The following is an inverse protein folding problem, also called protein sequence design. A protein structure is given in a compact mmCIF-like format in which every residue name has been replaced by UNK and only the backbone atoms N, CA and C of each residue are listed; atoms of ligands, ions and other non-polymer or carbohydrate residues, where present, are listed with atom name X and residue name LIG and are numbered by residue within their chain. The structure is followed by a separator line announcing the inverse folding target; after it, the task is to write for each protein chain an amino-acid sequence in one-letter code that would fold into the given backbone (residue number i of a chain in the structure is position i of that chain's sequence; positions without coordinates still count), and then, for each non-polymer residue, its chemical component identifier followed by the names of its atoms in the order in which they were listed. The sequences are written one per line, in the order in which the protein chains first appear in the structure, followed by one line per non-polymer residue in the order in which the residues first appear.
data_IF_360735395704
#
_entry.id   IF_360735395704
#
_cell.length_a   1.000
_cell.length_b   1.000
_cell.length_c   1.000
_cell.angle_alpha   90.00
_cell.angle_beta   90.00
_cell.angle_gamma   90.00
#
_symmetry.space_group_name_H-M   'P 1'
#
loop_
_entity.id
_entity.type
_entity.pdbx_description
1 polymer ?
#
# COMPACT_ATOMS: atom_id res chain seq x y z
N UNK A 1 4.40 4.48 0.71
CA UNK A 1 5.31 3.27 0.21
C UNK A 1 4.23 3.26 -1.33
N UNK A 2 5.45 2.41 -2.43
CA UNK A 2 5.14 2.60 -3.43
C UNK A 2 4.48 0.88 -3.90
N UNK A 3 3.36 1.20 -4.37
CA UNK A 3 2.64 0.08 -4.97
C UNK A 3 2.69 0.20 -6.00
N UNK A 4 2.79 -1.41 -6.91
CA UNK A 4 3.14 -1.27 -8.84
C UNK A 4 2.12 -2.60 -8.86
N UNK A 5 1.38 -1.93 -10.15
CA UNK A 5 0.34 -2.85 -10.63
C UNK A 5 0.93 -3.71 -11.78
N UNK A 6 0.32 -4.92 -11.68
CA UNK A 6 0.97 -5.83 -13.31
C UNK A 6 0.71 -5.16 -14.62
N UNK A 7 -0.10 -3.96 -14.79
CA UNK A 7 -0.03 -3.12 -15.96
C UNK A 7 1.46 -2.67 -16.03
N UNK A 8 1.98 -2.26 -14.77
CA UNK A 8 3.58 -1.40 -15.57
C UNK A 8 2.74 -0.26 -14.35
N UNK A 9 2.36 0.42 -14.18
CA UNK A 9 1.18 1.48 -13.33
C UNK A 9 1.91 1.57 -12.08
N UNK A 10 2.04 2.78 -11.24
CA UNK A 10 2.42 2.33 -9.80
C UNK A 10 1.86 4.10 -9.79
N UNK A 11 1.58 3.70 -7.56
CA UNK A 11 1.21 4.71 -7.16
C UNK A 11 1.91 4.66 -5.98
N UNK A 12 1.96 5.93 -5.25
CA UNK A 12 2.25 6.33 -4.14
C UNK A 12 1.28 6.52 -3.23
N UNK A 13 1.33 5.37 -2.12
CA UNK A 13 0.27 5.90 -1.22
C UNK A 13 1.24 6.50 0.20
N UNK A 14 0.97 7.59 0.40
CA UNK A 14 1.57 8.73 0.88
C UNK A 14 1.27 8.21 3.04
N UNK A 15 2.56 7.82 3.55
CA UNK A 15 1.93 7.56 5.30
C UNK A 15 2.32 6.75 5.28
N UNK A 16 1.80 5.70 4.17
CA UNK A 16 1.62 3.93 4.62
C UNK A 16 3.22 3.47 4.67
N UNK A 17 3.12 2.71 5.83
CA UNK A 17 4.27 1.96 6.40
C UNK A 17 4.55 0.46 6.35
N UNK A 18 2.92 0.04 6.58
CA UNK A 18 2.75 -1.72 7.03
C UNK A 18 1.67 -2.07 6.03
N UNK A 19 1.60 -3.23 5.65
CA UNK A 19 0.72 -3.84 4.83
C UNK A 19 0.13 -4.71 5.69
N UNK A 20 -0.66 -5.23 6.36
CA UNK A 20 -1.44 -5.89 6.83
C UNK A 20 -2.20 -7.02 5.65
N UNK A 21 -1.90 -8.32 5.81
CA UNK A 21 -2.61 -9.88 4.83
C UNK A 21 -3.16 -10.48 5.75
N UNK A 22 -3.79 -10.32 7.04
CA UNK A 22 -4.63 -10.82 7.67
C UNK A 22 -5.76 -10.89 7.23
N UNK A 23 -6.26 -10.62 6.23
CA UNK A 23 -7.64 -10.28 5.78
C UNK A 23 -7.62 -11.24 4.76
N UNK A 24 -6.56 -11.74 4.25
CA UNK A 24 -6.35 -12.78 3.10
C UNK A 24 -7.47 -13.25 2.55
N UNK A 25 -8.44 -13.99 3.54
CA UNK A 25 -9.95 -14.61 3.38
C UNK A 25 -10.43 -13.85 2.80
N UNK A 26 -10.82 -12.27 2.67
CA UNK A 26 -11.40 -11.38 2.56
C UNK A 26 -11.14 -10.58 1.32
N UNK A 27 -9.48 -11.42 0.75
CA UNK A 27 -9.36 -10.94 -0.15
C UNK A 27 -8.64 -9.10 -0.67
N UNK A 28 -8.05 -8.93 0.55
CA UNK A 28 -8.08 -7.30 0.27
C UNK A 28 -6.72 -7.23 1.56
N UNK A 29 -5.63 -6.14 0.38
CA UNK A 29 -4.31 -6.00 1.51
C UNK A 29 -4.73 -4.83 1.92
N UNK A 30 -4.62 -4.44 3.33
CA UNK A 30 -4.60 -3.01 4.08
C UNK A 30 -3.59 -2.63 4.61
N UNK A 31 -3.93 -1.21 3.65
CA UNK A 31 -2.16 -0.13 4.21
C UNK A 31 -2.65 0.65 5.29
N UNK A 32 -1.51 0.57 6.36
CA UNK A 32 -1.66 1.56 7.24
C UNK A 32 -0.33 2.54 7.58
N UNK A 33 -0.59 3.61 8.38
CA UNK A 33 0.05 4.29 8.38
C UNK A 33 0.95 3.92 9.82
N UNK A 34 2.18 4.97 10.21
CA UNK A 34 2.61 4.23 11.32
C UNK A 34 1.94 4.63 12.36
N UNK A 35 0.48 4.92 12.52
CA UNK A 35 -0.23 5.05 13.53
C UNK A 35 -1.47 3.93 13.65
N UNK A 36 -1.24 3.01 12.67
CA UNK A 36 -2.14 2.09 12.46
C UNK A 36 -3.32 2.53 11.99
N UNK A 37 -3.66 3.57 11.17
CA UNK A 37 -4.72 3.91 10.61
C UNK A 37 -4.74 3.62 9.46
N UNK A 38 -6.04 3.06 8.93
CA UNK A 38 -5.74 2.45 7.83
C UNK A 38 -6.44 3.29 6.20
N UNK A 39 -5.54 3.66 5.69
CA UNK A 39 -5.21 4.21 4.21
C UNK A 39 -5.84 4.01 3.67
N UNK A 40 -6.17 2.33 2.96
CA UNK A 40 -6.55 2.30 1.82
C UNK A 40 -6.31 0.75 1.74
N UNK A 41 -7.14 0.19 0.77
CA UNK A 41 -7.36 -1.33 0.54
C UNK A 41 -7.46 -1.77 -0.68
N UNK A 42 -6.23 -2.24 -0.96
CA UNK A 42 -6.40 -3.16 -2.46
C UNK A 42 -6.52 -4.39 -2.84
N UNK A 43 -7.38 -4.39 -3.90
CA UNK A 43 -7.87 -6.43 -4.04
C UNK A 43 -6.76 -6.61 -4.26
N UNK A 44 -6.13 -7.99 -3.55
CA UNK A 44 -5.44 -9.08 -3.84
C UNK A 44 -5.38 -9.81 -5.41
N UNK A 45 -6.43 -10.06 -5.52
CA UNK A 45 -6.77 -10.05 -7.22
C UNK A 45 -5.83 -9.48 -8.07
N UNK A 46 -5.57 -8.15 -7.60
CA UNK A 46 -4.62 -6.92 -8.69
C UNK A 46 -3.33 -7.80 -8.83
N UNK A 47 -2.83 -8.34 -7.99
CA UNK A 47 -1.42 -8.73 -8.24
C UNK A 47 -0.67 -8.00 -8.04
N UNK A 48 -0.85 -6.96 -7.21
CA UNK A 48 0.18 -5.82 -7.01
C UNK A 48 1.58 -5.98 -6.12
N UNK A 49 2.16 -5.28 -6.25
CA UNK A 49 3.54 -5.34 -5.42
C UNK A 49 3.27 -4.31 -4.57
N UNK A 50 4.11 -4.11 -3.28
CA UNK A 50 5.15 -2.92 -2.72
C UNK A 50 5.94 -3.13 -2.15
N UNK A 51 6.39 -1.45 -2.01
CA UNK A 51 7.56 -1.63 -1.42
C UNK A 51 7.42 -0.29 -0.68
N UNK A 52 8.69 -0.02 0.89
CA UNK A 52 8.58 1.05 1.72
C UNK A 52 9.75 1.79 0.86
N UNK A 53 9.50 2.93 0.28
CA UNK A 53 10.28 3.83 -0.43
C UNK A 53 9.96 5.42 1.06
N UNK A 54 11.40 5.91 0.44
CA UNK A 54 11.40 7.15 1.13
C UNK A 54 10.44 8.42 0.65
N UNK A 55 9.36 8.46 0.93
CA UNK A 55 8.64 9.74 0.35
C UNK A 55 9.07 11.42 0.06
N UNK A 56 8.76 12.11 -1.19
CA UNK A 56 9.78 13.37 -0.82
C UNK A 56 8.65 13.72 0.27
N UNK A 57 9.36 15.01 0.81
CA UNK A 57 8.39 15.71 1.96
C UNK A 57 7.79 16.84 0.85
N UNK A 58 7.95 17.00 0.78
CA UNK A 58 7.41 17.73 0.54
C UNK A 58 7.12 18.10 0.02
N UNK A 59 7.30 17.76 0.23
CA UNK A 59 6.86 17.63 0.17
C UNK A 59 6.58 18.48 0.29
N UNK A 60 6.99 18.75 0.76
CA UNK A 60 6.67 19.74 1.24
C UNK A 60 6.50 20.54 1.13
#
# INVERSE_FOLDING_TARGET
MRVTYPDGSSEIIARATRVDVQNFHEGMFDFYDEGGVLLVQIDMHSRIKWELVDEPEESK
#
